data_IF_050667811883
#
_entry.id   IF_050667811883
#
_cell.length_a   1.000
_cell.length_b   1.000
_cell.length_c   1.000
_cell.angle_alpha   90.00
_cell.angle_beta   90.00
_cell.angle_gamma   90.00
#
_symmetry.space_group_name_H-M   'P 1'
#
loop_
_entity.id
_entity.type
_entity.pdbx_description
1 polymer ?
#
# COMPACT_ATOMS: atom_id res chain seq x y z
N UNK A 1 7.77 -10.09 20.63
CA UNK A 1 9.19 -9.73 20.50
C UNK A 1 8.59 -8.42 19.62
N UNK A 2 9.09 -7.29 20.19
CA UNK A 2 8.51 -5.74 19.91
C UNK A 2 8.24 -5.60 18.09
N UNK A 3 7.70 -5.60 16.99
CA UNK A 3 7.75 -5.31 15.46
C UNK A 3 7.11 -4.37 15.20
N UNK A 4 6.71 -3.22 16.55
CA UNK A 4 6.13 -1.65 16.38
C UNK A 4 6.82 -1.04 15.72
N UNK A 5 8.53 -0.83 15.92
CA UNK A 5 9.28 -0.08 16.05
C UNK A 5 9.73 0.14 14.19
N UNK A 6 9.80 -1.24 13.41
CA UNK A 6 9.83 -0.93 12.13
C UNK A 6 9.30 0.32 11.36
N UNK A 7 8.12 0.18 11.86
CA UNK A 7 7.15 1.30 10.73
C UNK A 7 7.75 2.44 10.88
N UNK A 8 8.11 3.03 12.06
CA UNK A 8 8.57 4.18 12.09
C UNK A 8 9.98 4.50 11.36
N UNK A 9 10.72 3.69 11.42
CA UNK A 9 12.21 3.96 10.39
C UNK A 9 11.51 3.94 8.86
N UNK A 10 10.60 3.12 8.00
CA UNK A 10 10.52 3.21 7.21
C UNK A 10 9.60 4.86 6.87
N UNK A 11 8.67 5.46 7.29
CA UNK A 11 8.27 6.66 7.24
C UNK A 11 9.26 8.01 7.33
N UNK A 12 10.46 7.94 7.63
CA UNK A 12 11.14 8.75 7.72
C UNK A 12 12.38 8.27 6.42
N UNK A 13 12.07 7.34 5.89
CA UNK A 13 12.33 7.37 4.24
C UNK A 13 11.73 7.56 3.41
N UNK A 14 10.81 7.53 3.26
CA UNK A 14 10.02 7.67 2.31
C UNK A 14 9.04 8.75 1.83
N UNK A 15 9.58 10.16 2.60
CA UNK A 15 9.14 11.09 1.91
C UNK A 15 7.37 11.89 1.03
N UNK A 16 7.31 12.45 0.51
CA UNK A 16 5.94 12.80 -0.01
C UNK A 16 5.18 11.46 -0.58
N UNK A 17 5.46 10.31 -0.42
CA UNK A 17 5.32 8.82 -0.62
C UNK A 17 3.89 8.33 0.30
N UNK A 18 3.85 9.52 1.37
CA UNK A 18 2.69 9.56 2.57
C UNK A 18 1.30 9.31 2.46
N UNK A 19 0.91 9.63 1.17
CA UNK A 19 -0.36 9.07 0.99
C UNK A 19 -0.97 7.78 0.78
N UNK A 20 0.04 6.71 0.78
CA UNK A 20 0.19 5.63 0.44
C UNK A 20 -0.18 4.48 2.25
N UNK A 21 0.41 5.15 3.03
CA UNK A 21 1.09 4.11 4.27
C UNK A 21 -0.04 4.77 5.50
N UNK A 22 -0.43 4.20 6.31
CA UNK A 22 -0.85 3.84 7.82
C UNK A 22 0.31 4.78 8.35
N UNK A 23 0.32 6.19 8.31
CA UNK A 23 0.95 7.08 9.46
C UNK A 23 0.40 6.64 10.82
N UNK A 24 1.25 6.11 11.38
CA UNK A 24 1.15 6.34 13.01
C UNK A 24 1.44 8.28 13.39
N UNK A 25 0.54 8.72 13.94
CA UNK A 25 0.62 9.73 14.70
C UNK A 25 1.21 9.02 16.11
N UNK A 26 2.89 9.65 16.62
CA UNK A 26 3.42 9.32 17.36
C UNK A 26 2.77 9.13 19.18
N UNK A 27 1.94 10.51 18.74
CA UNK A 27 0.46 10.20 20.13
C UNK A 27 -0.44 10.46 19.31
N UNK A 28 -1.31 9.89 19.50
CA UNK A 28 -2.75 10.85 18.82
C UNK A 28 -3.40 11.78 19.28
N UNK A 29 -3.23 11.44 20.95
CA UNK A 29 -3.38 12.05 22.25
C UNK A 29 -2.94 14.20 22.10
N UNK A 30 -1.83 13.88 21.42
CA UNK A 30 -0.56 15.26 21.81
C UNK A 30 -1.47 15.62 20.02
N UNK A 31 -2.05 17.18 20.50
CA UNK A 31 -2.11 18.18 19.67
C UNK A 31 -0.81 18.40 18.63
N UNK A 32 0.08 18.40 18.80
CA UNK A 32 1.22 18.58 18.26
C UNK A 32 2.26 17.48 17.22
N UNK A 33 1.47 16.50 17.60
CA UNK A 33 1.52 15.37 16.26
C UNK A 33 0.59 15.62 15.25
N UNK A 34 -0.38 16.33 15.37
CA UNK A 34 -1.70 16.71 14.73
C UNK A 34 -0.99 17.73 13.59
N UNK A 35 -0.69 18.73 14.28
CA UNK A 35 0.33 20.10 13.31
C UNK A 35 1.56 19.35 13.02
N UNK A 36 2.25 18.70 13.38
CA UNK A 36 3.03 18.24 12.51
C UNK A 36 3.29 17.04 11.78
N UNK A 37 1.59 16.65 11.40
CA UNK A 37 1.09 15.60 9.91
C UNK A 37 0.70 16.88 9.16
N UNK A 38 0.09 18.24 9.59
CA UNK A 38 -0.16 18.82 8.40
C UNK A 38 0.34 19.86 8.18
N UNK A 39 2.05 19.93 8.36
CA UNK A 39 2.99 20.42 8.27
C UNK A 39 3.66 19.42 6.85
N UNK A 40 3.51 18.23 7.53
CA UNK A 40 4.00 17.42 6.32
C UNK A 40 3.66 16.92 4.97
N UNK A 41 1.70 17.23 5.55
CA UNK A 41 1.19 16.53 4.07
C UNK A 41 0.48 17.62 3.40
N UNK A 42 0.40 18.86 3.99
CA UNK A 42 -0.56 20.18 3.68
C UNK A 42 -1.76 20.39 3.73
N UNK A 43 -2.01 21.40 3.13
CA UNK A 43 -3.87 21.85 3.33
C UNK A 43 -4.39 21.30 2.50
N UNK A 44 -5.58 20.58 2.72
CA UNK A 44 -6.57 20.17 2.20
C UNK A 44 -6.54 18.29 1.64
N UNK A 45 -5.33 17.38 1.95
CA UNK A 45 -4.85 16.55 1.80
C UNK A 45 -5.40 15.24 2.73
N UNK A 46 -5.62 14.50 1.60
CA UNK A 46 -6.57 13.47 2.35
C UNK A 46 -5.39 11.93 2.82
N UNK A 47 -5.48 11.87 3.96
CA UNK A 47 -4.49 10.36 4.94
C UNK A 47 -5.19 9.34 5.29
N UNK A 48 -4.38 8.34 5.41
CA UNK A 48 -4.88 7.53 6.23
C UNK A 48 -4.01 7.26 7.62
N UNK A 49 -4.77 7.10 8.72
CA UNK A 49 -4.24 6.77 9.83
C UNK A 49 -4.13 5.78 11.02
N UNK A 50 -3.69 5.62 12.00
CA UNK A 50 -4.29 4.34 12.59
C UNK A 50 -5.69 5.29 13.47
N UNK A 51 -6.26 4.30 14.13
CA UNK A 51 -7.76 5.03 14.89
C UNK A 51 -6.92 5.96 15.72
N UNK A 52 -7.57 6.94 15.96
CA UNK A 52 -7.53 8.20 17.28
C UNK A 52 -8.90 7.98 17.03
N UNK A 53 -8.58 8.33 18.92
CA UNK A 53 -10.03 8.31 19.67
C UNK A 53 -10.90 9.91 19.41
N UNK A 54 -9.77 10.69 19.41
CA UNK A 54 -10.36 12.03 18.89
C UNK A 54 -9.64 12.58 17.80
N UNK A 55 -10.11 13.29 16.96
CA UNK A 55 -9.86 14.17 15.55
C UNK A 55 -9.65 15.41 16.12
N UNK A 56 -8.86 15.57 15.79
CA UNK A 56 -8.81 17.86 16.03
C UNK A 56 -9.32 18.60 15.37
N UNK A 57 -10.04 19.96 16.19
CA UNK A 57 -11.22 20.76 14.89
C UNK A 57 -10.46 21.16 13.93
N UNK A 58 -10.99 20.91 12.61
CA UNK A 58 -10.57 21.53 11.48
C UNK A 58 -9.80 20.43 10.79
N UNK A 59 -9.77 19.28 10.82
CA UNK A 59 -9.53 17.70 10.26
C UNK A 59 -10.73 17.27 9.81
N UNK A 60 -11.09 17.03 8.77
CA UNK A 60 -12.40 15.84 8.63
C UNK A 60 -12.22 14.57 8.52
N UNK A 61 -12.83 14.06 9.12
CA UNK A 61 -12.68 12.45 8.79
C UNK A 61 -13.63 11.86 8.11
N UNK A 62 -12.94 11.51 6.90
CA UNK A 62 -13.72 11.15 5.58
C UNK A 62 -14.15 9.98 5.43
N UNK A 63 -13.97 9.42 6.60
CA UNK A 63 -14.37 7.57 6.64
C UNK A 63 -13.21 6.97 7.79
N UNK A 64 -13.96 5.94 7.69
CA UNK A 64 -13.48 4.37 8.85
C UNK A 64 -13.07 3.23 7.77
N UNK A 65 -12.45 2.58 7.47
CA UNK A 65 -12.43 1.18 7.08
C UNK A 65 -11.96 0.19 8.03
N UNK A 66 -11.68 -0.97 7.88
CA UNK A 66 -11.07 -2.41 8.06
C UNK A 66 -9.81 -2.54 7.54
N UNK A 67 -8.92 -2.80 7.47
CA UNK A 67 -8.18 -3.69 6.51
C UNK A 67 -7.75 -5.31 7.22
N UNK A 68 -7.15 -6.15 6.44
CA UNK A 68 -6.37 -7.40 7.06
C UNK A 68 -4.88 -7.20 6.51
N UNK A 69 -3.81 -7.52 7.57
CA UNK A 69 -2.65 -8.05 7.17
C UNK A 69 -2.39 -9.38 6.61
N UNK A 70 -2.11 -10.13 5.48
CA UNK A 70 -1.94 -11.10 5.80
C UNK A 70 0.35 -11.75 5.35
N UNK A 71 0.46 -12.60 6.00
CA UNK A 71 1.52 -12.53 5.88
C UNK A 71 2.03 -13.99 4.56
N UNK A 72 2.78 -14.20 4.08
CA UNK A 72 3.11 -15.38 2.97
C UNK A 72 3.96 -16.42 3.69
N UNK A 73 3.34 -17.02 4.70
CA UNK A 73 3.90 -17.67 5.54
C UNK A 73 4.09 -19.69 4.57
N UNK A 74 2.69 -19.96 3.62
CA UNK A 74 2.91 -21.33 3.20
C UNK A 74 2.67 -20.46 1.66
N UNK A 75 3.59 -19.35 1.54
CA UNK A 75 3.36 -19.34 0.07
C UNK A 75 4.44 -19.64 -0.82
N UNK A 76 3.97 -20.14 -2.10
CA UNK A 76 4.64 -21.24 -2.80
C UNK A 76 5.37 -19.87 -4.15
N UNK A 77 6.22 -19.53 -4.40
CA UNK A 77 6.55 -18.67 -5.19
C UNK A 77 6.88 -19.84 -6.53
N UNK A 78 7.27 -18.58 -7.15
CA UNK A 78 7.29 -19.59 -8.24
C UNK A 78 7.80 -17.80 -9.81
N UNK A 79 8.67 -17.61 -10.38
CA UNK A 79 8.86 -16.59 -11.71
C UNK A 79 7.74 -16.62 -12.20
N UNK A 80 7.25 -15.92 -13.14
CA UNK A 80 6.56 -15.55 -14.02
C UNK A 80 6.84 -15.32 -15.37
N UNK A 81 7.34 -16.50 -16.36
CA UNK A 81 7.95 -15.94 -17.23
C UNK A 81 7.80 -15.09 -18.68
N UNK A 82 6.38 -15.05 -18.24
CA UNK A 82 5.54 -13.93 -19.27
C UNK A 82 5.71 -12.57 -18.68
N UNK A 83 6.13 -12.17 -17.28
CA UNK A 83 5.88 -11.06 -16.75
C UNK A 83 7.10 -10.29 -16.84
N UNK A 84 6.65 -8.90 -17.74
CA UNK A 84 8.02 -7.64 -17.62
C UNK A 84 7.93 -6.75 -16.38
N UNK A 85 9.02 -6.56 -16.16
CA UNK A 85 9.78 -5.18 -14.92
C UNK A 85 8.92 -3.92 -15.88
N UNK A 86 8.44 -3.66 -15.29
CA UNK A 86 7.83 -2.30 -15.53
C UNK A 86 8.64 -1.06 -14.68
N UNK A 87 9.06 0.42 -15.08
CA UNK A 87 9.57 1.33 -14.51
C UNK A 87 9.00 2.61 -14.89
N UNK A 88 9.60 3.68 -14.65
CA UNK A 88 9.01 4.97 -15.34
C UNK A 88 8.52 5.24 -16.17
N UNK A 89 8.79 4.60 -17.45
CA UNK A 89 8.38 4.85 -18.94
C UNK A 89 6.80 4.36 -18.89
N UNK A 90 6.72 3.23 -18.11
CA UNK A 90 4.98 2.56 -17.89
C UNK A 90 4.03 3.57 -16.79
N UNK A 91 4.58 3.97 -16.24
CA UNK A 91 3.52 5.08 -15.30
C UNK A 91 2.23 5.15 -16.26
N UNK A 92 2.24 5.76 -17.10
CA UNK A 92 1.26 6.37 -17.73
C UNK A 92 0.13 5.25 -18.09
N UNK A 93 0.73 3.85 -18.94
CA UNK A 93 -0.09 2.57 -18.66
C UNK A 93 -0.40 1.68 -17.06
N UNK A 94 0.42 2.53 -16.30
CA UNK A 94 -0.16 1.73 -14.83
C UNK A 94 -1.30 2.63 -14.48
N UNK A 95 -1.20 3.56 -14.77
CA UNK A 95 -2.23 4.52 -14.28
C UNK A 95 -3.21 4.50 -14.83
N UNK A 96 -3.64 4.43 -16.31
CA UNK A 96 -4.73 3.93 -16.79
C UNK A 96 -5.12 2.27 -16.11
N UNK A 97 -4.43 1.40 -15.93
CA UNK A 97 -4.99 0.34 -15.12
C UNK A 97 -5.32 0.58 -14.34
N UNK A 98 -4.75 0.78 -12.92
CA UNK A 98 -5.24 1.39 -12.11
C UNK A 98 -6.38 2.20 -11.75
N UNK A 99 -6.89 2.95 -12.83
CA UNK A 99 -7.78 4.10 -12.86
C UNK A 99 -9.23 2.89 -13.36
N UNK A 100 -9.05 2.00 -13.80
CA UNK A 100 -10.16 0.91 -14.25
C UNK A 100 -10.19 -0.12 -13.33
N UNK A 101 -9.72 -0.28 -12.44
CA UNK A 101 -9.26 -1.75 -11.22
C UNK A 101 -9.51 -1.41 -9.95
N UNK A 102 -8.67 0.21 -9.82
CA UNK A 102 -9.19 0.43 -8.34
C UNK A 102 -8.42 -0.23 -7.33
N UNK A 103 -6.94 -0.90 -6.95
CA UNK A 103 -6.36 -1.88 -6.60
C UNK A 103 -5.98 -0.60 -5.19
N UNK A 104 -5.98 0.55 -4.95
CA UNK A 104 -5.45 1.12 -3.86
C UNK A 104 -4.79 2.17 -4.61
N UNK A 105 -4.16 3.17 -3.51
CA UNK A 105 -3.79 4.18 -4.07
C UNK A 105 -2.31 3.87 -5.36
N UNK A 106 -2.34 4.87 -6.07
CA UNK A 106 -0.77 4.37 -7.02
C UNK A 106 -0.56 5.54 -7.86
N UNK A 107 0.32 6.21 -7.13
CA UNK A 107 0.45 8.00 -7.84
C UNK A 107 1.93 7.65 -8.76
N UNK A 108 2.11 8.80 -9.32
CA UNK A 108 3.48 9.00 -10.32
C UNK A 108 4.66 8.16 -10.00
N UNK A 109 4.80 8.01 -8.88
CA UNK A 109 6.46 8.15 -7.94
C UNK A 109 6.34 6.60 -7.46
N UNK A 110 4.82 6.10 -7.95
CA UNK A 110 4.83 4.89 -6.72
C UNK A 110 5.49 3.44 -7.42
N UNK A 111 5.75 3.61 -8.46
CA UNK A 111 7.16 2.78 -9.31
C UNK A 111 8.34 2.67 -8.98
N UNK A 112 8.83 3.67 -8.09
CA UNK A 112 10.18 3.78 -7.56
C UNK A 112 10.60 3.09 -6.25
N UNK A 113 9.40 2.50 -5.22
CA UNK A 113 9.25 2.04 -4.02
C UNK A 113 10.27 0.62 -3.96
N UNK A 114 9.90 0.09 -5.68
CA UNK A 114 10.13 -1.60 -5.96
C UNK A 114 10.25 -2.17 -6.63
N UNK A 115 10.18 -3.72 -7.09
CA UNK A 115 10.05 -3.70 -8.12
C UNK A 115 8.74 -3.91 -8.87
N UNK A 116 8.12 -3.85 -9.78
CA UNK A 116 6.96 -3.95 -10.57
C UNK A 116 6.87 -4.71 -11.51
N UNK A 117 5.85 -5.65 -11.46
CA UNK A 117 5.87 -6.62 -12.48
C UNK A 117 4.34 -6.24 -13.27
N UNK A 118 4.51 -6.84 -14.58
CA UNK A 118 2.85 -6.82 -15.31
C UNK A 118 2.85 -7.78 -16.61
N UNK A 119 1.42 -7.98 -16.49
CA UNK A 119 1.88 -8.54 -18.04
C UNK A 119 0.65 -8.05 -18.85
N UNK A 120 1.03 -8.12 -19.99
CA UNK A 120 0.72 -7.50 -21.05
C UNK A 120 0.02 -8.66 -21.89
N UNK A 121 -1.16 -8.41 -22.67
CA UNK A 121 -1.68 -8.69 -23.77
C UNK A 121 -2.09 -7.87 -25.20
N UNK A 122 -1.63 -8.37 -26.07
CA UNK A 122 -1.15 -7.27 -27.50
C UNK A 122 -1.13 -5.53 -27.36
N UNK A 123 0.14 -6.10 -26.77
CA UNK A 123 0.96 -5.02 -26.17
C UNK A 123 0.39 -3.93 -24.83
N UNK A 124 -0.99 -4.42 -24.85
CA UNK A 124 -1.33 -3.58 -23.47
C UNK A 124 -1.40 -4.14 -21.90
N UNK A 125 -0.82 -3.73 -21.03
CA UNK A 125 -1.31 -3.47 -19.95
C UNK A 125 -2.35 -4.11 -19.15
N UNK A 126 -2.52 -5.98 -18.73
CA UNK A 126 -3.49 -6.01 -18.22
C UNK A 126 -3.76 -6.28 -17.08
N UNK A 127 -2.65 -6.59 -16.38
CA UNK A 127 -1.96 -7.16 -14.99
C UNK A 127 -1.14 -6.43 -14.01
N UNK A 128 -1.13 -6.44 -12.91
CA UNK A 128 -0.30 -5.64 -12.08
C UNK A 128 0.54 -6.19 -11.27
N UNK A 129 1.46 -6.31 -10.30
CA UNK A 129 1.69 -6.31 -8.79
C UNK A 129 3.39 -6.02 -8.72
N UNK A 130 3.32 -5.28 -7.64
CA UNK A 130 4.30 -4.84 -7.37
C UNK A 130 4.97 -4.50 -5.67
N UNK A 131 6.00 -3.90 -5.39
CA UNK A 131 6.76 -3.75 -3.85
C UNK A 131 5.98 -2.20 -3.35
N UNK A 132 6.40 -1.97 -2.13
CA UNK A 132 5.33 -0.98 -1.81
C UNK A 132 5.95 -0.31 -0.39
N UNK A 133 5.96 -1.10 0.59
CA UNK A 133 6.99 -0.57 1.66
C UNK A 133 7.84 -1.66 2.04
N UNK A 134 9.35 -1.64 2.54
CA UNK A 134 9.91 -2.35 3.14
C UNK A 134 10.41 -1.72 4.70
N UNK A 135 10.66 -3.07 5.28
CA UNK A 135 11.06 -2.29 6.57
C UNK A 135 11.77 -3.89 7.08
N UNK A 136 12.54 -4.14 7.68
CA UNK A 136 13.87 -4.62 8.16
C UNK A 136 13.10 -6.18 8.08
N UNK A 137 13.77 -7.24 7.30
CA UNK A 137 13.28 -9.06 6.93
C UNK A 137 11.98 -9.07 6.96
N UNK A 138 10.71 -7.54 5.82
CA UNK A 138 9.78 -7.75 5.79
C UNK A 138 9.64 -6.68 4.35
N UNK A 139 8.99 -7.37 3.39
CA UNK A 139 8.37 -6.45 1.88
C UNK A 139 6.98 -6.84 1.38
N UNK A 140 6.46 -5.47 1.86
CA UNK A 140 5.42 -5.25 1.44
C UNK A 140 5.12 -5.79 -0.42
N UNK A 141 4.00 -6.67 -0.92
CA UNK A 141 3.83 -6.56 -1.94
C UNK A 141 2.12 -5.89 -1.89
N UNK A 142 2.07 -4.61 -3.22
CA UNK A 142 0.98 -4.11 -3.26
C UNK A 142 0.68 -3.83 -5.22
N UNK A 143 -0.30 -3.20 -5.15
CA UNK A 143 -0.98 -2.93 -6.17
C UNK A 143 -1.44 -3.80 -6.95
N UNK A 144 -1.86 -5.17 -6.46
CA UNK A 144 -2.35 -5.99 -7.08
C UNK A 144 -3.70 -6.01 -8.01
N UNK A 145 -3.72 -5.79 -9.23
CA UNK A 145 -4.87 -6.04 -10.45
C UNK A 145 -5.13 -6.55 -11.29
N UNK A 146 -6.23 -6.90 -11.73
CA UNK A 146 -6.31 -7.21 -13.25
C UNK A 146 -7.40 -6.51 -13.75
N UNK A 147 -7.39 -6.35 -15.49
CA UNK A 147 -8.15 -5.58 -16.01
C UNK A 147 -9.15 -6.31 -16.24
N UNK A 148 -10.69 -5.69 -16.03
CA UNK A 148 -11.92 -6.73 -15.85
C UNK A 148 -12.28 -7.71 -17.02
N UNK A 149 -12.12 -7.34 -18.44
CA UNK A 149 -11.69 -8.77 -19.42
C UNK A 149 -10.79 -9.64 -18.97
N UNK A 150 -9.89 -9.57 -17.79
CA UNK A 150 -9.19 -10.74 -17.98
C UNK A 150 -8.85 -11.27 -16.38
N UNK A 151 -9.63 -10.89 -15.82
CA UNK A 151 -9.93 -11.89 -14.58
C UNK A 151 -10.08 -12.91 -14.38
N UNK A 152 -10.16 -13.91 -13.95
CA UNK A 152 -10.66 -15.29 -13.55
C UNK A 152 -9.47 -16.22 -14.37
N UNK A 153 -8.24 -15.65 -14.56
CA UNK A 153 -7.11 -16.10 -15.51
C UNK A 153 -6.28 -16.72 -14.19
N UNK A 154 -6.18 -16.48 -13.31
CA UNK A 154 -5.01 -16.47 -12.59
C UNK A 154 -3.97 -15.46 -12.18
N UNK A 155 -4.12 -14.57 -13.28
CA UNK A 155 -2.57 -13.08 -13.03
C UNK A 155 -2.71 -12.39 -12.38
N UNK A 156 -2.98 -12.47 -11.00
CA UNK A 156 -3.07 -11.49 -9.81
C UNK A 156 -2.31 -12.88 -9.41
N UNK A 157 -2.98 -14.22 -8.94
CA UNK A 157 -1.58 -14.50 -8.35
C UNK A 157 -0.04 -15.39 -8.39
N UNK A 158 -0.78 -15.55 -10.13
CA UNK A 158 1.00 -15.47 -10.35
C UNK A 158 1.91 -14.26 -10.93
N UNK A 159 1.77 -13.22 -10.45
CA UNK A 159 2.38 -12.03 -10.47
C UNK A 159 2.51 -11.89 -9.25
N UNK A 160 1.86 -12.25 -8.38
CA UNK A 160 1.84 -11.98 -6.45
C UNK A 160 2.95 -12.95 -6.26
N UNK A 161 3.05 -14.29 -7.04
CA UNK A 161 4.26 -15.45 -6.79
C UNK A 161 5.21 -15.06 -7.31
N UNK A 162 5.46 -14.28 -7.48
CA UNK A 162 6.56 -13.57 -9.13
C UNK A 162 7.31 -12.55 -7.93
N UNK A 163 6.71 -11.53 -7.93
CA UNK A 163 6.71 -10.57 -6.62
C UNK A 163 8.01 -10.78 -6.07
N UNK A 164 6.52 -12.20 -4.83
CA UNK A 164 7.41 -12.62 -3.37
C UNK A 164 8.58 -13.67 -3.88
N UNK A 165 9.01 -14.12 -4.82
CA UNK A 165 9.71 -14.79 -5.25
C UNK A 165 11.20 -13.62 -5.38
N UNK A 166 11.07 -12.50 -5.95
CA UNK A 166 12.25 -11.57 -5.78
C UNK A 166 12.40 -11.16 -4.46
N UNK A 167 11.24 -10.87 -3.79
CA UNK A 167 11.15 -10.89 -2.07
C UNK A 167 11.58 -11.64 -0.99
N UNK A 168 11.89 -12.84 -1.33
CA UNK A 168 12.62 -14.47 -0.99
C UNK A 168 14.00 -14.20 -1.60
N UNK A 169 14.02 -14.20 -2.75
CA UNK A 169 15.77 -13.91 -2.75
C UNK A 169 16.86 -12.73 -2.70
N UNK A 170 15.85 -11.86 -1.84
CA UNK A 170 16.70 -10.82 -0.92
C UNK A 170 16.87 -10.98 0.90
N UNK A 171 16.29 -12.03 0.94
CA UNK A 171 15.99 -12.92 2.22
C UNK A 171 14.76 -12.19 3.21
N UNK A 172 13.51 -11.45 2.32
CA UNK A 172 12.82 -10.69 3.13
C UNK A 172 11.49 -11.81 3.05
N UNK A 173 10.29 -11.37 3.76
CA UNK A 173 9.30 -12.16 4.13
C UNK A 173 8.24 -11.23 3.42
N UNK A 174 7.41 -12.09 1.94
CA UNK A 174 6.15 -10.98 1.76
C UNK A 174 4.56 -11.12 2.47
N UNK A 175 4.56 -9.76 2.40
CA UNK A 175 3.25 -9.43 3.47
C UNK A 175 2.30 -8.80 2.47
N UNK A 176 1.08 -8.58 2.55
CA UNK A 176 0.33 -7.66 2.12
C UNK A 176 -0.63 -6.90 2.66
N UNK A 177 -1.71 -5.91 2.65
CA UNK A 177 -2.54 -5.73 3.15
C UNK A 177 -3.80 -5.74 2.11
N UNK A 178 -4.96 -5.82 2.22
CA UNK A 178 -6.66 -6.19 1.73
C UNK A 178 -7.45 -5.56 2.46
N UNK A 179 -8.60 -4.45 1.69
CA UNK A 179 -9.35 -4.48 2.92
C UNK A 179 -10.41 -5.24 2.91
N UNK A 180 -10.83 -5.29 4.17
CA UNK A 180 -11.09 -6.04 4.96
C UNK A 180 -12.91 -7.26 4.72
N UNK A 181 -13.56 -6.09 3.38
CA UNK A 181 -14.51 -5.99 2.84
C UNK A 181 -14.56 -7.15 1.06
N UNK A 182 -12.66 -7.12 0.98
CA UNK A 182 -12.62 -7.34 -0.41
C UNK A 182 -12.13 -8.82 -0.43
N UNK A 183 -13.38 -9.76 -0.12
CA UNK A 183 -13.35 -11.33 0.49
C UNK A 183 -12.64 -11.94 -1.22
N UNK A 184 -12.47 -11.54 -2.34
CA UNK A 184 -12.45 -11.82 -3.33
C UNK A 184 -11.04 -12.10 -3.22
N UNK A 185 -9.90 -11.00 -2.77
CA UNK A 185 -8.73 -10.80 -2.77
C UNK A 185 -8.32 -11.31 -1.79
N UNK A 186 -8.66 -11.70 -0.34
CA UNK A 186 -8.65 -12.33 0.59
C UNK A 186 -8.33 -13.95 0.13
N UNK A 187 -9.13 -14.01 -0.03
CA UNK A 187 -9.81 -15.77 -0.84
C UNK A 187 -8.55 -15.81 -1.71
N UNK A 188 -7.81 -15.20 -2.50
CA UNK A 188 -7.28 -15.44 -3.08
C UNK A 188 -5.34 -15.72 -2.83
N UNK A 189 -5.67 -14.55 -1.62
CA UNK A 189 -4.33 -14.96 -0.92
C UNK A 189 -4.25 -15.90 -0.35
N UNK A 190 -5.08 -16.69 0.43
CA UNK A 190 -5.17 -17.71 1.26
C UNK A 190 -5.14 -18.75 0.24
N UNK A 191 -5.70 -19.00 -0.64
CA UNK A 191 -5.46 -19.87 -1.60
C UNK A 191 -4.33 -19.84 -2.07
N UNK A 192 -3.11 -18.91 -2.04
CA UNK A 192 -1.50 -19.11 -2.57
C UNK A 192 -1.03 -19.48 -1.59
N UNK A 193 -1.57 -19.57 0.02
CA UNK A 193 -0.59 -20.12 0.83
C UNK A 193 -0.34 -18.44 1.79
N UNK A 194 -1.01 -17.09 1.89
CA UNK A 194 -1.16 -16.11 2.81
C UNK A 194 -2.02 -16.69 3.81
N UNK A 195 -1.58 -15.96 5.23
CA UNK A 195 -2.53 -16.30 6.53
C UNK A 195 -2.64 -14.91 7.22
N UNK A 196 -3.94 -14.69 6.93
CA UNK A 196 -4.23 -13.68 8.01
C UNK A 196 -3.65 -13.74 9.09
N UNK A 197 -2.96 -12.30 9.44
CA UNK A 197 -1.96 -12.05 10.96
C UNK A 197 -2.61 -10.87 11.96
N UNK A 198 -3.26 -10.14 11.50
CA UNK A 198 -4.08 -9.15 12.25
C UNK A 198 -5.39 -8.48 11.52
N UNK A 199 -6.00 -7.71 11.85
CA UNK A 199 -7.05 -6.93 11.26
C UNK A 199 -7.29 -5.69 11.93
N UNK A 200 -6.83 -4.39 11.21
CA UNK A 200 -6.86 -2.71 12.15
C UNK A 200 -7.86 -2.36 11.01
N UNK A 201 -8.61 -1.28 12.09
CA UNK A 201 -9.06 -0.26 11.39
C UNK A 201 -7.94 0.99 11.47
N UNK A 202 -8.88 1.94 10.31
CA UNK A 202 -8.15 2.83 9.23
C UNK A 202 -8.96 4.05 9.58
N UNK A 203 -8.18 4.74 9.91
CA UNK A 203 -9.28 6.69 10.08
C UNK A 203 -8.44 7.09 8.73
N UNK A 204 -9.76 7.39 7.87
CA UNK A 204 -9.04 8.46 6.60
C UNK A 204 -9.93 9.81 7.18
N UNK A 205 -8.67 10.83 7.29
CA UNK A 205 -9.18 12.33 7.51
C UNK A 205 -8.62 13.40 6.20
N UNK A 206 -9.12 13.98 5.99
CA UNK A 206 -8.73 15.68 5.50
C UNK A 206 -7.88 16.38 6.60
N UNK A 207 -6.71 16.58 5.97
CA UNK A 207 -6.17 17.95 6.72
C UNK A 207 -7.04 19.14 6.49
N UNK A 208 -6.77 20.39 7.59
CA UNK A 208 -7.49 21.75 7.01
C UNK A 208 -6.87 22.13 5.92
N UNK A 209 -7.82 23.31 5.48
CA UNK A 209 -7.58 23.70 4.16
C UNK A 209 -6.55 25.02 4.38
N UNK A 210 -6.18 25.56 5.82
CA UNK A 210 -5.41 26.77 6.00
C UNK A 210 -4.36 25.88 7.04
N UNK A 211 -2.98 26.33 6.66
CA UNK A 211 -1.88 25.87 7.88
C UNK A 211 -2.62 26.43 8.98
N UNK A 212 -1.51 25.45 10.06
CA UNK A 212 -1.82 25.77 11.22
C UNK A 212 -0.78 27.49 11.44
N UNK A 213 -1.72 28.20 12.33
CA UNK A 213 -1.47 29.75 12.57
C UNK A 213 -0.43 29.54 13.38
N UNK A 214 0.89 29.82 13.01
CA UNK A 214 1.61 29.97 14.55
C UNK A 214 2.97 30.01 14.75
N UNK A 215 3.63 28.82 13.43
CA UNK A 215 5.22 28.56 13.84
C UNK A 215 5.76 29.26 12.75
N UNK A 216 6.29 30.10 12.88
CA UNK A 216 7.30 30.54 12.12
C UNK A 216 8.65 29.79 12.33
N UNK A 217 9.62 29.60 11.54
CA UNK A 217 10.83 28.81 11.72
C UNK A 217 11.91 29.22 12.33
#
# INVERSE_FOLDING_TARGET
HDQAGGWEAAVDQMGPVLDLLQLPLADPADPAAWDDLHTLVGPGTTVRLKPADDVPDGWQVMGRGTAVQLVGTALRTEPALDAVRLGPADVPEILDLVARTRPGPFLGRTVELGTYLGIRHRGRLIALAGERIRVPGWTEISAVCTDPGHRGRGLGARLVRAVADGIRERGDRPFLHAAADNTPAIRLYEAIGFTVRRRATLLQVRSPGTPPEGRTP
#
